data_IF_027387538330
#
_entry.id   IF_027387538330
#
_cell.length_a   1.000
_cell.length_b   1.000
_cell.length_c   1.000
_cell.angle_alpha   90.00
_cell.angle_beta   90.00
_cell.angle_gamma   90.00
#
_symmetry.space_group_name_H-M   'P 1'
#
loop_
_entity.id
_entity.type
_entity.pdbx_description
1 polymer ?
#
# COMPACT_ATOMS: atom_id res chain seq x y z
N UNK A 1 -16.20 11.09 15.76
CA UNK A 1 -15.60 9.75 14.89
C UNK A 1 -14.27 9.37 16.00
N UNK A 2 -13.77 9.93 16.98
CA UNK A 2 -12.87 9.24 17.92
C UNK A 2 -13.58 8.79 19.14
N UNK A 3 -14.19 8.87 19.58
CA UNK A 3 -14.99 8.70 20.71
C UNK A 3 -14.79 7.00 21.44
N UNK A 4 -14.80 6.81 22.84
CA UNK A 4 -14.33 5.20 23.47
C UNK A 4 -15.23 4.42 22.94
N UNK A 5 -16.48 5.16 22.25
CA UNK A 5 -16.72 3.56 21.27
C UNK A 5 -16.89 3.29 19.86
N UNK A 6 -15.79 4.19 19.31
CA UNK A 6 -16.13 4.27 17.49
C UNK A 6 -14.43 3.29 17.44
N UNK A 7 -14.69 2.79 16.16
CA UNK A 7 -13.98 1.74 15.49
C UNK A 7 -12.96 2.77 14.71
N UNK A 8 -12.42 4.32 15.17
CA UNK A 8 -11.36 4.80 15.39
C UNK A 8 -10.78 4.96 16.41
N UNK A 9 -11.13 4.52 17.34
CA UNK A 9 -10.50 5.00 18.83
C UNK A 9 -9.34 3.97 18.80
N UNK A 10 -9.13 2.65 18.57
CA UNK A 10 -7.86 2.37 18.44
C UNK A 10 -6.58 2.79 17.45
N UNK A 11 -6.85 3.73 17.03
CA UNK A 11 -6.36 4.50 15.96
C UNK A 11 -5.39 5.67 16.51
N UNK A 12 -5.66 6.23 17.89
CA UNK A 12 -5.28 6.69 18.12
C UNK A 12 -4.31 6.67 19.11
N UNK A 13 -4.14 5.15 19.80
CA UNK A 13 -3.41 4.57 19.89
C UNK A 13 -1.76 4.59 19.28
N UNK A 14 -2.03 4.87 17.68
CA UNK A 14 -0.90 4.16 16.69
C UNK A 14 -0.23 5.53 16.70
N UNK A 15 -0.48 6.55 17.05
CA UNK A 15 0.24 8.12 17.37
C UNK A 15 1.34 7.69 18.51
N UNK A 16 0.73 7.12 19.41
CA UNK A 16 1.67 7.01 20.88
C UNK A 16 2.78 5.69 20.43
N UNK A 17 2.19 5.01 19.75
CA UNK A 17 2.90 3.76 19.40
C UNK A 17 4.26 4.29 18.22
N UNK A 18 3.64 5.01 17.54
CA UNK A 18 4.76 5.81 16.06
C UNK A 18 5.78 6.22 16.68
N UNK A 19 5.37 7.35 18.36
CA UNK A 19 6.64 8.08 18.44
C UNK A 19 7.16 7.29 19.86
N UNK A 20 7.10 6.35 20.21
CA UNK A 20 7.61 5.35 21.04
C UNK A 20 8.44 4.17 20.10
N UNK A 21 8.01 4.14 19.07
CA UNK A 21 8.99 3.06 18.36
C UNK A 21 10.23 3.46 17.87
N UNK A 22 10.53 4.65 17.85
CA UNK A 22 12.17 5.03 17.62
C UNK A 22 13.00 4.89 18.43
N UNK A 23 12.51 5.09 20.00
CA UNK A 23 13.09 5.06 20.87
C UNK A 23 13.81 4.24 21.43
N UNK A 24 13.35 2.56 21.35
CA UNK A 24 14.13 1.54 21.24
C UNK A 24 15.22 1.66 20.65
N UNK A 25 14.91 1.89 19.30
CA UNK A 25 15.78 1.98 17.82
C UNK A 25 17.04 2.72 18.49
N UNK A 26 17.32 4.19 18.95
CA UNK A 26 17.94 4.77 19.41
C UNK A 26 18.44 4.55 20.35
N UNK A 27 18.34 3.97 21.50
CA UNK A 27 18.49 2.81 22.55
C UNK A 27 19.19 2.25 22.54
N UNK A 28 19.31 0.96 21.39
CA UNK A 28 19.51 -0.40 20.82
C UNK A 28 20.79 0.06 19.84
N UNK A 29 20.94 1.77 19.42
CA UNK A 29 22.19 1.92 18.49
C UNK A 29 22.99 2.94 19.08
N UNK A 30 22.85 3.35 20.72
CA UNK A 30 23.73 3.68 21.55
C UNK A 30 24.91 2.55 22.17
N UNK A 31 23.85 1.40 22.41
CA UNK A 31 24.21 0.12 23.58
C UNK A 31 25.32 -0.49 22.41
N UNK A 32 25.13 -0.32 20.94
CA UNK A 32 25.15 -1.96 20.12
C UNK A 32 26.31 -1.28 18.85
N UNK A 33 27.34 0.53 19.07
CA UNK A 33 27.92 1.02 17.57
C UNK A 33 28.18 0.14 16.41
N UNK A 34 29.06 -1.34 17.19
CA UNK A 34 29.60 -2.44 16.19
C UNK A 34 28.23 -2.73 15.15
N UNK A 35 27.25 -2.54 15.23
CA UNK A 35 26.15 -3.41 14.65
C UNK A 35 25.46 -2.68 13.35
N UNK A 36 26.22 -1.98 12.39
CA UNK A 36 26.02 -1.32 11.22
C UNK A 36 25.14 -1.39 10.26
N UNK A 37 23.88 -2.47 11.00
CA UNK A 37 22.76 -2.76 9.52
C UNK A 37 21.87 -2.10 10.83
N UNK A 38 21.57 -1.84 11.84
CA UNK A 38 21.03 -0.99 12.69
C UNK A 38 20.49 0.24 12.21
N UNK A 39 21.80 0.74 11.23
CA UNK A 39 21.57 1.98 10.82
C UNK A 39 20.42 2.28 9.41
N UNK A 40 20.23 1.23 8.88
CA UNK A 40 19.18 1.22 7.72
C UNK A 40 17.91 0.76 8.01
N UNK A 41 17.24 0.70 9.32
CA UNK A 41 16.14 0.61 9.85
C UNK A 41 15.13 1.57 10.20
N UNK A 42 14.80 1.89 9.12
CA UNK A 42 14.16 2.95 9.59
C UNK A 42 12.26 2.68 9.96
N UNK A 43 12.11 2.41 11.29
CA UNK A 43 10.18 2.09 11.88
C UNK A 43 9.34 3.65 10.95
N UNK A 44 9.62 4.84 10.87
CA UNK A 44 9.12 5.62 10.29
C UNK A 44 8.41 5.10 8.80
N UNK A 45 9.47 4.41 7.69
CA UNK A 45 9.42 4.25 6.82
C UNK A 45 8.70 2.87 6.32
N UNK A 46 9.28 1.71 7.63
CA UNK A 46 7.90 0.45 7.58
C UNK A 46 6.38 0.82 8.12
N UNK A 47 6.36 1.70 8.87
CA UNK A 47 5.02 2.36 9.31
C UNK A 47 3.98 2.62 8.82
N UNK A 48 5.24 3.22 7.43
CA UNK A 48 4.49 4.22 6.52
C UNK A 48 4.00 3.32 5.07
N UNK A 49 4.54 2.18 5.26
CA UNK A 49 4.33 0.81 4.08
C UNK A 49 2.96 0.21 4.99
N UNK A 50 3.20 -0.17 6.56
CA UNK A 50 2.49 -1.33 6.82
C UNK A 50 0.53 -0.30 6.92
N UNK A 51 0.71 1.15 7.42
CA UNK A 51 -0.27 2.12 6.73
C UNK A 51 -1.64 1.79 5.83
N UNK A 52 -0.85 1.30 4.63
CA UNK A 52 -1.89 1.42 3.46
C UNK A 52 -2.34 -0.24 3.19
N UNK A 53 -1.82 -0.99 4.25
CA UNK A 53 -2.40 -2.39 4.26
C UNK A 53 -3.99 -2.75 4.34
N UNK A 54 -4.59 -2.17 5.16
CA UNK A 54 -6.30 -2.73 6.11
C UNK A 54 -7.01 -2.09 4.16
N UNK A 55 -6.60 -1.19 3.63
CA UNK A 55 -7.51 -0.59 2.50
C UNK A 55 -7.33 -1.30 0.98
N UNK A 56 -5.99 -1.71 0.86
CA UNK A 56 -5.27 -1.83 -0.45
C UNK A 56 -5.21 -3.43 -1.04
N UNK A 57 -6.40 -3.83 -2.49
CA UNK A 57 -6.36 -4.81 -3.25
C UNK A 57 -5.11 -5.64 -2.76
N UNK A 58 -5.30 -6.82 -2.98
CA UNK A 58 -4.20 -7.91 -2.62
C UNK A 58 -2.99 -8.22 -4.27
N UNK A 59 -3.95 -7.53 -4.97
CA UNK A 59 -3.34 -7.44 -6.29
C UNK A 59 -2.06 -6.26 -6.31
N UNK A 60 -2.19 -4.92 -5.48
CA UNK A 60 -1.45 -3.93 -5.79
C UNK A 60 -0.16 -4.02 -5.43
N UNK A 61 0.34 -4.43 -3.96
CA UNK A 61 1.65 -4.92 -3.80
C UNK A 61 2.70 -5.86 -4.73
N UNK A 62 1.84 -6.92 -4.76
CA UNK A 62 2.85 -7.40 -6.34
C UNK A 62 3.20 -6.25 -7.37
N UNK A 63 2.23 -5.68 -7.78
CA UNK A 63 2.52 -4.46 -8.75
C UNK A 63 3.75 -3.72 -8.12
N UNK A 64 3.49 -3.08 -7.25
CA UNK A 64 4.39 -2.16 -6.09
C UNK A 64 5.80 -2.71 -6.17
N UNK A 65 5.98 -4.08 -5.36
CA UNK A 65 7.35 -4.95 -5.79
C UNK A 65 8.10 -4.66 -6.76
N UNK A 66 7.45 -5.19 -8.14
CA UNK A 66 8.39 -5.27 -9.45
C UNK A 66 8.06 -4.63 -9.68
N UNK A 67 7.65 -3.18 -9.84
CA UNK A 67 8.18 -2.10 -10.46
C UNK A 67 8.86 -1.14 -9.49
N UNK A 68 9.05 -1.47 -8.58
CA UNK A 68 9.92 -0.72 -7.45
C UNK A 68 10.94 -1.83 -7.83
N UNK A 69 11.19 -3.27 -7.54
CA UNK A 69 12.61 -3.46 -7.85
C UNK A 69 13.01 -3.49 -9.23
N UNK A 70 12.61 -3.20 -10.67
CA UNK A 70 12.62 -2.65 -11.80
C UNK A 70 13.45 -1.53 -11.79
N UNK A 71 13.00 -0.50 -10.92
CA UNK A 71 13.42 0.78 -10.73
C UNK A 71 14.52 1.01 -9.97
N UNK A 72 14.75 0.37 -9.07
CA UNK A 72 15.55 0.67 -8.17
C UNK A 72 16.64 -0.84 -8.08
N UNK A 73 16.60 -1.62 -8.84
CA UNK A 73 17.66 -2.86 -8.58
C UNK A 73 18.29 -3.21 -10.42
N UNK A 74 17.21 -3.07 -11.17
CA UNK A 74 17.43 -2.80 -12.66
C UNK A 74 18.39 -1.81 -13.22
N UNK A 75 17.13 -0.55 -13.62
CA UNK A 75 17.59 0.32 -13.56
C UNK A 75 18.78 1.00 -12.97
N UNK A 76 18.66 1.04 -11.68
CA UNK A 76 20.42 1.42 -10.83
C UNK A 76 21.45 1.02 -11.26
N UNK A 77 21.07 -0.46 -11.61
CA UNK A 77 22.90 -1.12 -12.33
C UNK A 77 22.83 -0.65 -13.72
N UNK A 78 21.97 -0.81 -14.40
CA UNK A 78 22.54 -0.19 -15.82
C UNK A 78 22.35 0.60 -16.29
N UNK A 79 21.71 1.93 -15.61
CA UNK A 79 21.77 3.02 -15.91
C UNK A 79 21.80 4.04 -15.16
N UNK A 80 22.66 4.03 -14.16
CA UNK A 80 22.96 5.00 -12.56
C UNK A 80 22.70 6.35 -12.65
N UNK A 81 23.26 7.03 -13.91
CA UNK A 81 23.31 8.48 -14.15
C UNK A 81 22.07 8.78 -14.56
N UNK A 82 21.24 8.41 -16.16
CA UNK A 82 20.03 8.46 -16.07
C UNK A 82 18.85 8.21 -14.66
N UNK A 83 19.44 7.53 -14.01
CA UNK A 83 18.07 7.35 -12.92
C UNK A 83 18.35 8.17 -11.46
N UNK A 84 19.46 8.81 -11.53
CA UNK A 84 19.99 10.39 -10.76
C UNK A 84 19.41 10.99 -11.27
N UNK A 85 18.73 11.44 -12.54
CA UNK A 85 18.48 12.39 -13.11
C UNK A 85 16.83 12.55 -13.27
N UNK A 86 16.00 11.62 -12.85
CA UNK A 86 14.79 11.60 -13.39
C UNK A 86 14.24 10.44 -12.86
N UNK A 87 14.67 9.85 -11.82
CA UNK A 87 13.97 8.88 -10.94
C UNK A 87 12.77 9.75 -10.15
N UNK A 88 12.57 11.02 -10.19
CA UNK A 88 11.75 11.38 -9.13
C UNK A 88 10.71 12.06 -10.06
N UNK A 89 11.05 12.46 -11.08
CA UNK A 89 10.27 13.29 -11.84
C UNK A 89 9.41 11.80 -12.88
N UNK A 90 9.82 10.51 -12.90
CA UNK A 90 9.07 9.49 -13.15
C UNK A 90 8.35 8.72 -12.25
N UNK A 91 8.53 9.02 -11.03
CA UNK A 91 7.59 8.79 -9.84
C UNK A 91 6.37 10.17 -9.66
N UNK A 92 6.82 11.51 -9.98
CA UNK A 92 5.43 12.14 -10.07
C UNK A 92 4.78 12.52 -11.82
N UNK A 93 5.62 11.62 -12.66
CA UNK A 93 4.81 10.95 -13.81
C UNK A 93 3.99 10.42 -13.74
N UNK A 94 4.33 9.25 -13.03
CA UNK A 94 3.09 7.98 -12.92
C UNK A 94 2.33 8.08 -11.80
N UNK A 95 2.83 8.85 -10.90
CA UNK A 95 1.18 9.49 -10.11
C UNK A 95 0.37 10.25 -10.42
N UNK A 96 1.15 11.67 -11.21
CA UNK A 96 -0.37 12.16 -12.40
C UNK A 96 -0.55 11.38 -13.39
N UNK A 97 -0.18 9.98 -13.75
CA UNK A 97 -0.67 9.26 -14.66
C UNK A 97 -2.02 8.23 -14.28
N UNK A 98 -1.95 7.79 -12.83
CA UNK A 98 -2.91 6.94 -12.09
C UNK A 98 -4.21 8.39 -12.25
N UNK A 99 -4.02 9.44 -11.56
CA UNK A 99 -5.10 10.28 -11.37
C UNK A 99 -5.64 10.28 -12.26
N UNK A 100 -5.13 10.87 -13.89
CA UNK A 100 -5.49 11.10 -14.92
C UNK A 100 -6.23 9.68 -15.73
N UNK A 101 -5.79 8.56 -15.65
CA UNK A 101 -6.41 7.39 -15.77
C UNK A 101 -7.93 7.38 -15.12
N UNK A 102 -7.90 7.34 -13.48
CA UNK A 102 -8.75 7.79 -12.80
C UNK A 102 -9.69 8.70 -13.26
N UNK A 103 -9.60 9.81 -13.82
CA UNK A 103 -10.35 10.46 -14.52
C UNK A 103 -11.19 10.31 -15.60
N UNK A 104 -10.59 9.91 -16.18
CA UNK A 104 -10.89 9.66 -17.84
C UNK A 104 -11.79 8.23 -17.55
N UNK A 105 -11.55 7.17 -16.85
CA UNK A 105 -12.34 6.21 -16.27
C UNK A 105 -13.65 6.75 -15.69
N UNK A 106 -13.79 7.96 -15.19
CA UNK A 106 -15.15 8.54 -13.88
C UNK A 106 -15.58 9.12 -14.92
N UNK A 107 -14.97 9.85 -16.07
CA UNK A 107 -15.81 10.74 -17.14
C UNK A 107 -16.60 9.69 -18.27
N UNK A 108 -16.13 8.83 -18.51
CA UNK A 108 -16.54 7.07 -19.49
C UNK A 108 -17.80 6.42 -18.84
N UNK A 109 -17.60 6.06 -17.19
CA UNK A 109 -18.23 4.84 -17.04
C UNK A 109 -19.04 5.24 -15.67
N UNK A 110 -18.34 6.04 -14.94
CA UNK A 110 -19.12 6.67 -13.89
C UNK A 110 -20.29 7.43 -14.18
N UNK A 111 -19.68 8.53 -14.72
CA UNK A 111 -21.09 9.71 -15.66
C UNK A 111 -21.81 8.79 -16.50
N UNK A 112 -21.59 8.13 -16.74
CA UNK A 112 -22.94 7.63 -17.65
C UNK A 112 -23.55 6.27 -17.52
N UNK A 113 -23.61 6.23 -15.44
CA UNK A 113 -24.08 5.13 -15.23
C UNK A 113 -23.34 3.69 -15.68
N UNK A 114 -22.71 3.30 -16.51
CA UNK A 114 -22.23 2.70 -17.14
C UNK A 114 -21.14 1.36 -15.94
N UNK A 115 -21.81 -0.01 -16.14
CA UNK A 115 -21.46 -0.72 -14.46
C UNK A 115 -19.85 -1.03 -15.40
N UNK A 116 -18.95 -1.17 -14.47
CA UNK A 116 -17.78 -1.61 -14.34
C UNK A 116 -17.37 -2.70 -14.50
N UNK A 117 -16.28 -2.99 -16.09
CA UNK A 117 -16.40 -4.72 -16.37
C UNK A 117 -15.69 -5.44 -15.41
N UNK A 118 -16.31 -6.66 -15.63
CA UNK A 118 -15.74 -7.65 -14.47
C UNK A 118 -14.67 -8.53 -15.36
N UNK A 119 -13.61 -8.11 -14.86
CA UNK A 119 -12.34 -8.73 -15.49
C UNK A 119 -11.21 -9.13 -14.58
N UNK A 120 -10.48 -10.22 -14.55
CA UNK A 120 -8.96 -10.39 -13.66
C UNK A 120 -8.31 -9.51 -12.68
N UNK A 121 -8.48 -8.11 -13.45
CA UNK A 121 -8.19 -7.57 -12.35
C UNK A 121 -8.89 -6.63 -11.39
N UNK A 122 -10.09 -6.47 -11.42
CA UNK A 122 -11.33 -6.28 -10.93
C UNK A 122 -11.70 -7.25 -9.22
N UNK A 123 -11.14 -8.02 -9.21
CA UNK A 123 -11.23 -8.89 -7.85
C UNK A 123 -12.57 -9.71 -7.69
N UNK A 124 -13.56 -9.50 -8.93
CA UNK A 124 -14.44 -10.47 -9.30
C UNK A 124 -16.06 -9.74 -9.12
N UNK A 125 -16.88 -10.29 -8.93
CA UNK A 125 -18.01 -9.91 -7.46
C UNK A 125 -18.01 -9.77 -6.26
N UNK A 126 -16.75 -10.27 -5.66
CA UNK A 126 -16.30 -9.97 -4.12
C UNK A 126 -15.58 -8.42 -4.12
N UNK A 127 -14.86 -7.64 -5.38
CA UNK A 127 -13.44 -6.97 -5.42
C UNK A 127 -12.46 -7.08 -4.78
N UNK A 128 -12.09 -8.29 -4.58
CA UNK A 128 -10.99 -8.58 -3.53
C UNK A 128 -10.20 -9.65 -4.25
N UNK A 129 -10.55 -10.12 -5.20
CA UNK A 129 -9.65 -11.51 -6.11
C UNK A 129 -9.77 -12.60 -5.38
N UNK A 130 -10.61 -12.78 -4.10
CA UNK A 130 -10.38 -14.25 -3.19
C UNK A 130 -11.89 -14.27 -3.05
N UNK A 131 -12.39 -15.40 -3.82
CA UNK A 131 -13.48 -15.90 -3.92
C UNK A 131 -13.06 -16.69 -2.42
N UNK A 132 -12.36 -17.25 -2.01
CA UNK A 132 -12.62 -18.22 -1.18
C UNK A 132 -12.38 -17.11 0.75
N UNK A 133 -12.40 -15.66 0.28
CA UNK A 133 -12.63 -15.43 1.97
C UNK A 133 -13.46 -15.08 2.61
N UNK A 134 -13.66 -15.07 3.93
CA UNK A 134 -14.70 -15.71 4.55
C UNK A 134 -15.34 -14.09 4.71
N UNK A 135 -15.06 -13.11 4.75
CA UNK A 135 -15.31 -11.79 4.65
C UNK A 135 -14.84 -10.92 3.60
N UNK A 136 -15.23 -9.87 2.72
CA UNK A 136 -14.66 -8.87 2.03
C UNK A 136 -13.97 -7.73 2.84
N UNK A 137 -13.38 -7.08 2.43
CA UNK A 137 -13.20 -5.42 3.26
C UNK A 137 -14.32 -4.82 3.83
N UNK A 138 -15.19 -5.08 3.20
CA UNK A 138 -17.18 -4.84 3.01
C UNK A 138 -17.51 -5.33 4.19
N UNK A 139 -17.06 -6.56 4.66
CA UNK A 139 -17.89 -7.28 5.71
C UNK A 139 -18.84 -8.45 4.98
N UNK A 140 -18.81 -8.40 3.76
CA UNK A 140 -19.84 -9.29 3.15
C UNK A 140 -18.85 -10.40 2.87
N UNK A 141 -20.21 -11.42 2.98
CA UNK A 141 -19.49 -12.97 3.03
C UNK A 141 -19.94 -13.26 1.59
N UNK A 142 -19.09 -13.62 1.28
CA UNK A 142 -19.83 -14.10 -0.61
C UNK A 142 -20.15 -15.61 -0.40
N UNK A 143 -21.88 -15.36 -0.80
CA UNK A 143 -23.00 -16.09 -1.18
C UNK A 143 -22.39 -17.49 -1.56
N UNK A 144 -20.94 -18.55 -1.94
CA UNK A 144 -21.10 -19.24 -2.58
C UNK A 144 -19.97 -19.99 -1.85
N UNK A 145 -20.21 -19.97 -0.35
CA UNK A 145 -19.79 -21.24 0.68
C UNK A 145 -20.81 -21.77 0.68
N UNK A 146 -21.06 -23.45 -0.04
CA UNK A 146 -22.05 -24.32 1.08
C UNK A 146 -21.21 -24.57 1.97
N UNK A 147 -22.31 -24.09 3.37
CA UNK A 147 -22.25 -24.77 4.73
C UNK A 147 -22.01 -26.11 4.80
N UNK A 148 -20.98 -26.58 4.58
CA UNK A 148 -20.21 -28.02 4.69
C UNK A 148 -18.87 -28.55 4.28
#
# INVERSE_FOLDING_TARGET
>A
MFGPKSIYWPLLFGFLIGALLPVPVWLLRKKYPEVKWLKYVHFPVILSATGIIPPAPPGEYPSWLIIGFLFNFVLFRYANAWWKRYAFVFSAAMNCGVIVCALVIFFVLTNNNINFPTWWGTGGITGDGCPLASANYSGIIPRYKPLL
#
